data_IF_196759797119
#
_entry.id   IF_196759797119
#
_cell.length_a   1.000
_cell.length_b   1.000
_cell.length_c   1.000
_cell.angle_alpha   90.00
_cell.angle_beta   90.00
_cell.angle_gamma   90.00
#
_symmetry.space_group_name_H-M   'P 1'
#
loop_
_entity.id
_entity.type
_entity.pdbx_description
1 polymer ?
#
# COMPACT_ATOMS: atom_id res chain seq x y z
N UNK A 1 -47.24 27.67 69.98
CA UNK A 1 -47.16 28.15 69.24
C UNK A 1 -45.66 27.84 68.18
N UNK A 2 -45.24 27.76 67.24
CA UNK A 2 -44.57 27.48 66.21
C UNK A 2 -43.10 28.18 66.80
N UNK A 3 -41.96 26.88 66.81
CA UNK A 3 -41.19 26.49 66.32
C UNK A 3 -40.26 27.10 65.66
N UNK A 4 -38.49 26.96 65.50
CA UNK A 4 -37.75 26.64 64.54
C UNK A 4 -35.97 26.40 64.86
N UNK A 5 -36.04 25.39 64.83
CA UNK A 5 -34.40 24.95 65.51
C UNK A 5 -33.72 25.29 63.67
N UNK A 6 -32.93 26.27 63.55
CA UNK A 6 -32.49 26.18 62.53
C UNK A 6 -31.17 25.52 61.81
N UNK A 7 -31.57 24.37 61.70
CA UNK A 7 -30.23 23.16 60.98
C UNK A 7 -29.23 24.03 59.71
N UNK A 8 -27.98 24.11 60.53
CA UNK A 8 -27.30 24.39 59.14
C UNK A 8 -26.93 23.65 57.93
N UNK A 9 -27.38 23.39 56.81
CA UNK A 9 -26.82 22.70 55.82
C UNK A 9 -25.48 22.69 55.32
N UNK A 10 -24.31 22.12 55.85
CA UNK A 10 -23.32 21.62 55.01
C UNK A 10 -23.34 21.48 53.46
N UNK A 11 -23.28 22.23 52.85
CA UNK A 11 -23.60 22.19 51.19
C UNK A 11 -21.90 21.72 50.89
N UNK A 12 -21.30 20.84 50.83
CA UNK A 12 -20.43 20.44 50.40
C UNK A 12 -20.26 20.47 48.68
N UNK A 13 -20.07 21.98 48.25
CA UNK A 13 -20.26 22.77 46.47
C UNK A 13 -18.74 21.49 45.97
N UNK A 14 -18.71 20.33 45.66
CA UNK A 14 -18.03 19.84 44.63
C UNK A 14 -17.93 20.35 43.38
N UNK A 15 -16.56 21.45 43.05
CA UNK A 15 -16.43 21.93 41.32
C UNK A 15 -16.57 20.85 40.45
N UNK A 16 -17.80 20.73 39.85
CA UNK A 16 -17.80 19.62 38.59
C UNK A 16 -16.66 19.81 37.70
N UNK A 17 -16.52 21.00 37.36
CA UNK A 17 -15.11 21.35 36.76
C UNK A 17 -14.24 20.66 36.43
N UNK A 18 -13.29 19.85 37.64
CA UNK A 18 -12.09 19.20 37.96
C UNK A 18 -12.53 17.77 37.21
N UNK A 19 -13.74 17.15 37.66
CA UNK A 19 -14.46 15.69 37.55
C UNK A 19 -14.45 15.46 35.64
N UNK A 20 -15.01 16.89 35.09
CA UNK A 20 -15.27 16.71 33.66
C UNK A 20 -14.09 16.46 33.04
N UNK A 21 -12.58 17.37 33.57
CA UNK A 21 -11.07 17.17 33.03
C UNK A 21 -10.73 16.04 33.08
N UNK A 22 -10.42 15.47 34.32
CA UNK A 22 -10.53 13.31 34.35
C UNK A 22 -10.87 12.97 33.33
N UNK A 23 -11.97 12.82 33.35
CA UNK A 23 -13.09 11.77 32.24
C UNK A 23 -12.03 11.86 31.17
N UNK A 24 -11.93 13.22 30.50
CA UNK A 24 -12.20 13.90 29.17
C UNK A 24 -10.03 12.99 29.03
N UNK A 25 -9.82 13.11 29.79
CA UNK A 25 -8.09 12.58 29.43
C UNK A 25 -8.40 11.07 29.83
N UNK A 26 -8.96 10.38 30.23
CA UNK A 26 -9.23 8.64 30.96
C UNK A 26 -10.16 8.44 29.58
N UNK A 27 -10.86 9.78 29.00
CA UNK A 27 -11.56 8.78 27.75
C UNK A 27 -10.48 9.27 26.56
N UNK A 28 -9.75 9.87 26.40
CA UNK A 28 -8.58 10.20 25.83
C UNK A 28 -7.36 9.43 25.17
N UNK A 29 -7.60 8.85 26.28
CA UNK A 29 -6.27 7.07 26.67
C UNK A 29 -6.90 5.69 26.24
N UNK A 30 -8.56 6.01 26.01
CA UNK A 30 -8.65 4.57 25.42
C UNK A 30 -8.55 4.62 23.98
N UNK A 31 -8.29 5.76 23.37
CA UNK A 31 -8.02 5.04 22.03
C UNK A 31 -6.58 4.65 22.25
N UNK A 32 -6.57 3.40 22.91
CA UNK A 32 -5.48 2.44 22.69
C UNK A 32 -5.33 2.69 21.08
N UNK A 33 -4.37 2.82 20.40
CA UNK A 33 -3.29 3.13 19.71
C UNK A 33 -3.15 1.39 19.27
N UNK A 34 -4.32 0.84 18.96
CA UNK A 34 -3.92 -0.58 18.23
C UNK A 34 -3.12 -0.71 17.32
N UNK A 35 -2.17 -1.58 18.21
CA UNK A 35 -0.87 -1.76 16.90
C UNK A 35 -1.84 -1.93 15.63
N UNK A 36 -1.75 -1.23 14.42
CA UNK A 36 -1.84 -1.10 13.12
C UNK A 36 -0.90 -1.91 12.54
N UNK A 37 -0.84 -2.34 11.54
CA UNK A 37 1.00 -2.69 10.50
C UNK A 37 0.31 -1.28 9.84
N UNK A 38 1.33 -0.20 9.60
CA UNK A 38 0.98 0.71 8.66
C UNK A 38 1.43 0.31 7.35
N UNK A 39 0.83 1.57 6.83
CA UNK A 39 0.69 1.32 5.03
C UNK A 39 2.30 1.49 4.84
N UNK A 40 3.11 0.53 3.60
CA UNK A 40 4.16 0.84 3.85
C UNK A 40 4.95 -0.31 2.74
N UNK A 41 6.28 -0.27 2.89
CA UNK A 41 7.34 -1.54 2.76
C UNK A 41 7.68 -2.02 3.41
N UNK A 42 7.92 -3.17 3.70
CA UNK A 42 8.42 -4.24 4.56
C UNK A 42 9.18 -5.31 4.06
N UNK A 43 10.00 -5.34 4.83
CA UNK A 43 11.69 -6.56 4.49
C UNK A 43 11.40 -8.10 5.27
N UNK A 44 11.32 -9.16 4.67
CA UNK A 44 11.36 -10.17 5.17
C UNK A 44 12.34 -10.61 5.46
N UNK A 45 13.73 -10.82 6.16
CA UNK A 45 14.47 -11.06 6.75
C UNK A 45 15.22 -12.50 5.73
N UNK A 46 14.44 -13.43 5.80
CA UNK A 46 14.58 -14.83 6.24
C UNK A 46 14.70 -15.44 5.01
N UNK A 47 14.01 -14.60 3.89
CA UNK A 47 14.21 -15.11 2.10
C UNK A 47 14.71 -13.80 0.60
N UNK A 48 14.50 -12.02 1.85
CA UNK A 48 14.67 -11.81 0.46
C UNK A 48 13.38 -10.96 -0.07
N UNK A 49 12.54 -11.24 0.16
CA UNK A 49 11.33 -10.55 -0.15
C UNK A 49 10.94 -9.44 0.65
N UNK A 50 9.80 -8.65 -0.06
CA UNK A 50 9.23 -7.37 0.23
C UNK A 50 7.91 -7.69 0.23
N UNK A 51 7.31 -6.75 1.43
CA UNK A 51 5.30 -6.71 1.28
C UNK A 51 5.62 -5.27 1.50
N UNK A 52 4.59 -4.94 0.09
CA UNK A 52 4.18 -3.48 0.40
C UNK A 52 2.57 -3.96 0.88
N UNK A 53 2.19 -2.86 2.30
CA UNK A 53 1.39 -3.08 2.51
C UNK A 53 -0.03 -1.79 2.19
N UNK A 54 -0.83 -1.81 1.68
CA UNK A 54 -1.81 -0.58 1.39
C UNK A 54 -3.42 -0.60 2.33
N UNK A 55 -4.30 0.00 3.16
CA UNK A 55 -4.93 0.24 3.46
C UNK A 55 -5.90 1.56 2.68
N UNK A 56 -7.20 0.59 2.89
CA UNK A 56 -8.01 2.08 2.31
C UNK A 56 -9.56 0.98 2.83
N UNK A 57 -9.82 2.47 4.11
CA UNK A 57 -10.73 2.15 5.21
C UNK A 57 -10.03 0.50 5.61
N UNK A 58 -11.29 -0.30 6.11
CA UNK A 58 -11.36 -1.36 6.10
C UNK A 58 -10.93 -2.75 4.82
N UNK A 59 -10.73 -2.07 3.65
CA UNK A 59 -9.72 -3.10 2.41
C UNK A 59 -8.41 -3.01 2.38
N UNK A 60 -7.16 -3.81 2.57
CA UNK A 60 -6.39 -3.45 2.22
C UNK A 60 -5.90 -4.79 1.06
N UNK A 61 -4.40 -3.97 0.63
CA UNK A 61 -4.02 -4.35 -1.02
C UNK A 61 -2.55 -4.87 -0.59
N UNK A 62 -1.90 -5.87 -0.85
CA UNK A 62 -0.96 -6.24 -0.44
C UNK A 62 0.22 -6.69 -1.42
N UNK A 63 1.07 -6.64 -1.68
CA UNK A 63 2.22 -7.09 -2.97
C UNK A 63 3.25 -7.60 -2.07
N UNK A 64 3.40 -9.20 -2.70
CA UNK A 64 4.99 -9.86 -2.33
C UNK A 64 5.99 -9.68 -3.37
N UNK A 65 6.73 -8.91 -3.09
CA UNK A 65 7.68 -9.14 -4.30
C UNK A 65 9.27 -9.47 -3.49
N UNK A 66 10.12 -9.54 -5.07
CA UNK A 66 11.46 -9.47 -5.09
C UNK A 66 12.27 -9.10 -5.74
N UNK A 67 13.74 -8.31 -5.59
CA UNK A 67 14.44 -7.53 -6.67
C UNK A 67 14.86 -8.36 -7.65
N UNK A 68 14.45 -10.14 -8.11
CA UNK A 68 14.59 -10.64 -9.17
C UNK A 68 12.98 -10.07 -9.97
N UNK A 69 12.48 -9.55 -9.76
CA UNK A 69 11.25 -9.43 -10.57
C UNK A 69 10.19 -10.39 -10.21
N UNK A 70 9.99 -11.00 -9.13
CA UNK A 70 8.80 -11.76 -9.34
C UNK A 70 7.94 -10.98 -7.82
N UNK A 71 6.54 -10.67 -8.52
CA UNK A 71 5.89 -10.54 -7.17
C UNK A 71 4.37 -11.20 -7.26
N UNK A 72 3.74 -11.58 -6.53
CA UNK A 72 2.31 -11.56 -6.02
C UNK A 72 1.21 -10.64 -5.13
N UNK A 73 -0.24 -10.62 -5.87
CA UNK A 73 -0.94 -9.44 -5.40
C UNK A 73 -2.00 -10.54 -4.35
N UNK A 74 -2.55 -9.91 -3.02
CA UNK A 74 -2.97 -10.20 -2.25
C UNK A 74 -4.06 -9.36 -1.86
N UNK A 75 -5.37 -9.30 -1.60
CA UNK A 75 -6.34 -8.72 -0.99
C UNK A 75 -6.78 -9.41 0.50
N UNK A 76 -7.10 -8.22 1.19
CA UNK A 76 -8.16 -8.59 2.45
C UNK A 76 -8.68 -7.79 2.43
N UNK A 77 -8.75 -7.92 4.13
CA UNK A 77 -9.64 -6.91 5.62
C UNK A 77 -9.07 -6.75 7.00
N UNK A 78 -8.60 -5.65 7.06
CA UNK A 78 -8.76 -4.94 8.07
C UNK A 78 -9.73 -6.07 9.65
N UNK A 79 -9.92 -6.91 10.15
CA UNK A 79 -10.72 -7.13 11.29
C UNK A 79 -9.96 -6.74 12.48
N UNK A 80 -10.86 -5.93 13.12
CA UNK A 80 -10.15 -5.41 14.46
C UNK A 80 -8.31 -4.94 14.36
N UNK A 81 -7.57 -5.84 14.73
CA UNK A 81 -6.39 -5.34 15.18
C UNK A 81 -5.25 -6.05 13.84
N UNK A 82 -6.21 -7.13 13.24
CA UNK A 82 -5.70 -8.14 12.48
C UNK A 82 -5.92 -7.75 10.75
N UNK A 83 -5.11 -7.68 9.98
CA UNK A 83 -5.00 -7.87 8.51
C UNK A 83 -5.81 -9.85 8.03
N UNK A 84 -6.68 -9.70 7.51
CA UNK A 84 -7.66 -11.44 7.16
C UNK A 84 -7.35 -11.36 5.85
N UNK A 85 -6.58 -11.87 4.77
CA UNK A 85 -5.98 -12.55 3.76
C UNK A 85 -6.96 -13.23 2.70
N UNK A 86 -7.48 -13.69 1.84
CA UNK A 86 -7.88 -14.41 1.16
C UNK A 86 -7.39 -14.55 -0.34
N UNK A 87 -6.89 -15.60 -0.54
CA UNK A 87 -6.03 -15.52 -2.27
C UNK A 87 -7.13 -17.05 -2.83
N UNK A 88 -7.50 -17.01 -3.91
CA UNK A 88 -7.84 -17.62 -4.79
C UNK A 88 -6.89 -17.73 -6.32
N UNK A 89 -5.97 -18.95 -6.47
CA UNK A 89 -5.42 -18.73 -7.20
C UNK A 89 -5.95 -19.85 -8.36
N UNK A 90 -5.33 -20.56 -9.86
CA UNK A 90 -6.03 -21.30 -10.66
C UNK A 90 -4.95 -22.73 -9.72
N UNK A 91 -3.93 -22.32 -9.04
CA UNK A 91 -3.20 -23.46 -8.00
C UNK A 91 -4.15 -23.64 -7.10
N UNK A 92 -4.66 -23.44 -6.04
CA UNK A 92 -5.81 -23.59 -4.71
C UNK A 92 -5.57 -21.89 -4.05
N UNK A 93 -6.36 -22.36 -2.91
CA UNK A 93 -6.82 -21.04 -2.03
C UNK A 93 -6.19 -20.84 -0.98
N UNK A 94 -5.49 -19.93 -0.50
CA UNK A 94 -4.45 -19.93 0.65
C UNK A 94 -5.25 -18.43 1.37
N UNK A 95 -5.29 -18.90 2.83
CA UNK A 95 -6.21 -17.58 4.22
C UNK A 95 -4.49 -17.83 4.72
N UNK A 96 -4.56 -16.18 4.96
CA UNK A 96 -3.58 -15.83 6.12
C UNK A 96 -3.85 -14.70 6.65
N UNK A 97 -3.19 -14.69 8.20
CA UNK A 97 -3.47 -13.55 8.77
C UNK A 97 -2.32 -12.49 9.07
N UNK A 98 -2.62 -11.65 9.37
CA UNK A 98 -1.19 -10.58 9.79
C UNK A 98 -1.64 -9.99 10.52
N UNK A 99 -0.59 -9.92 11.91
CA UNK A 99 -0.35 -9.28 13.10
C UNK A 99 0.71 -8.30 13.22
N UNK A 100 0.21 -7.06 13.82
CA UNK A 100 1.23 -6.27 14.19
C UNK A 100 2.14 -6.83 15.63
N UNK A 101 3.31 -6.36 15.23
CA UNK A 101 4.56 -7.19 16.48
C UNK A 101 5.31 -5.46 16.50
N UNK A 102 6.14 -5.76 17.42
CA UNK A 102 7.12 -4.56 18.40
C UNK A 102 7.99 -4.12 16.99
N UNK A 103 8.15 -5.14 15.93
CA UNK A 103 9.08 -5.28 15.09
C UNK A 103 8.46 -4.61 13.23
N UNK A 104 7.35 -4.77 13.37
CA UNK A 104 6.69 -4.64 12.56
C UNK A 104 5.52 -5.25 12.38
N UNK A 105 5.33 -6.57 11.56
CA UNK A 105 4.52 -7.55 11.84
C UNK A 105 4.28 -9.58 11.78
N UNK A 106 3.56 -9.93 11.75
CA UNK A 106 4.23 -11.20 11.99
C UNK A 106 2.89 -11.82 11.05
N UNK A 107 2.95 -13.00 10.00
CA UNK A 107 2.07 -13.29 8.98
C UNK A 107 2.13 -14.87 9.23
N UNK A 108 1.15 -15.30 9.43
CA UNK A 108 0.51 -16.77 9.73
C UNK A 108 -0.43 -17.61 8.67
N UNK A 109 -0.49 -18.64 8.15
CA UNK A 109 -1.44 -19.22 7.22
C UNK A 109 -2.47 -19.73 7.97
N UNK A 110 -3.56 -19.34 7.65
CA UNK A 110 -4.67 -20.04 8.53
C UNK A 110 -4.55 -21.46 8.06
N UNK A 111 -4.90 -21.51 6.48
CA UNK A 111 -5.31 -22.42 5.91
C UNK A 111 -4.70 -22.80 4.15
N UNK A 112 -3.98 -23.53 3.70
CA UNK A 112 -3.75 -23.71 2.06
C UNK A 112 -4.49 -25.00 1.88
N UNK A 113 -5.10 -25.16 0.94
CA UNK A 113 -5.65 -25.68 0.18
C UNK A 113 -5.65 -26.00 -1.44
N UNK A 114 -4.70 -26.90 -1.67
CA UNK A 114 -3.94 -27.12 -3.38
C UNK A 114 -5.44 -27.44 -4.04
N UNK A 115 -5.28 -27.46 -5.42
CA UNK A 115 -6.82 -28.13 -6.10
C UNK A 115 -5.72 -29.24 -6.67
N UNK A 116 -4.65 -29.24 -7.08
CA UNK A 116 -4.27 -30.43 -7.59
C UNK A 116 -3.23 -30.98 -6.35
N UNK A 117 -2.94 -32.50 -5.66
CA UNK A 117 -1.97 -32.97 -4.63
C UNK A 117 -0.48 -32.38 -5.71
N UNK A 118 0.71 -32.31 -5.00
CA UNK A 118 1.79 -31.88 -4.91
C UNK A 118 2.00 -30.63 -6.18
N UNK A 119 1.28 -30.01 -6.43
CA UNK A 119 2.01 -29.31 -7.37
C UNK A 119 2.53 -27.51 -6.76
N UNK A 120 3.20 -27.67 -5.25
CA UNK A 120 3.74 -27.40 -4.82
C UNK A 120 3.16 -25.91 -3.93
N UNK A 121 2.04 -25.58 -4.58
CA UNK A 121 1.03 -23.96 -4.30
C UNK A 121 1.18 -23.88 -2.54
N UNK A 122 1.28 -24.64 -1.61
CA UNK A 122 1.13 -24.48 -0.25
C UNK A 122 3.03 -24.71 0.28
N UNK A 123 3.55 -24.17 -0.60
CA UNK A 123 5.35 -24.15 -0.16
C UNK A 123 5.93 -23.16 -0.71
N UNK A 124 4.76 -21.84 -0.20
CA UNK A 124 4.96 -20.51 -0.62
C UNK A 124 5.74 -20.06 0.27
N UNK A 125 5.62 -18.27 0.85
CA UNK A 125 6.39 -17.98 1.61
C UNK A 125 6.66 -18.45 3.31
N UNK A 126 5.37 -19.17 3.56
CA UNK A 126 4.99 -19.95 4.65
C UNK A 126 4.85 -18.82 5.96
N UNK A 127 5.04 -18.83 7.07
CA UNK A 127 5.07 -18.15 8.27
C UNK A 127 6.11 -17.16 8.33
N UNK A 128 6.20 -16.04 8.40
CA UNK A 128 7.34 -14.94 8.30
C UNK A 128 7.09 -13.68 9.37
N UNK A 129 8.45 -13.57 9.69
CA UNK A 129 8.25 -12.02 10.71
C UNK A 129 8.89 -10.76 9.16
N UNK A 130 8.07 -9.69 9.26
CA UNK A 130 8.41 -9.00 8.32
C UNK A 130 8.59 -7.23 9.08
N UNK A 131 10.03 -6.65 8.80
CA UNK A 131 9.84 -5.37 9.44
C UNK A 131 10.40 -4.11 8.74
N UNK A 132 9.35 -3.14 8.93
CA UNK A 132 9.32 -2.09 8.31
C UNK A 132 10.62 -1.38 7.37
N UNK A 133 10.53 -0.95 6.18
CA UNK A 133 11.52 -0.12 5.67
C UNK A 133 11.58 0.78 5.02
N UNK A 134 9.91 0.99 5.16
CA UNK A 134 9.99 2.49 4.47
C UNK A 134 8.33 2.27 5.05
N UNK A 135 7.58 3.79 5.18
CA UNK A 135 6.30 3.96 6.31
C UNK A 135 6.30 4.86 5.26
N UNK A 136 4.39 5.09 4.41
CA UNK A 136 3.54 6.11 3.94
C UNK A 136 3.46 6.80 5.17
N UNK A 137 3.78 8.03 5.09
CA UNK A 137 3.43 9.26 6.53
C UNK A 137 2.62 10.49 5.96
N UNK A 138 2.14 10.06 4.60
CA UNK A 138 1.30 10.97 3.53
C UNK A 138 -0.04 10.64 3.37
N UNK A 139 -1.06 11.33 2.88
CA UNK A 139 -2.59 11.08 2.82
C UNK A 139 -2.63 10.29 0.84
N UNK A 140 -1.15 10.82 0.19
CA UNK A 140 -1.18 10.28 -0.83
C UNK A 140 -0.64 8.35 -0.99
N UNK A 141 -1.63 7.86 -1.64
CA UNK A 141 -1.97 6.47 -1.45
C UNK A 141 -2.98 6.19 -2.03
N UNK A 142 -2.35 5.11 -3.37
CA UNK A 142 -3.26 4.89 -4.22
C UNK A 142 -2.52 3.63 -4.81
N UNK A 143 -3.56 2.88 -5.85
CA UNK A 143 -2.99 1.99 -6.73
C UNK A 143 -3.63 2.47 -8.44
N UNK A 144 -2.59 2.23 -9.25
CA UNK A 144 -3.48 2.42 -10.55
C UNK A 144 -3.01 1.24 -11.69
N UNK A 145 -4.03 0.98 -12.16
CA UNK A 145 -4.02 0.25 -13.31
C UNK A 145 -3.75 1.15 -14.37
N UNK A 146 -2.75 0.46 -15.72
CA UNK A 146 -2.18 1.48 -16.78
C UNK A 146 -3.05 0.61 -18.00
N UNK A 147 -2.73 1.19 -19.34
CA UNK A 147 -3.54 0.60 -20.58
C UNK A 147 -3.02 -0.69 -20.63
N UNK A 148 -1.46 -1.10 -20.22
CA UNK A 148 -1.10 -2.34 -20.50
C UNK A 148 -1.50 -3.76 -19.78
N UNK A 149 -1.87 -2.93 -18.61
CA UNK A 149 -1.91 -4.09 -17.05
C UNK A 149 -1.02 -3.87 -16.24
N UNK A 150 -0.03 -3.11 -16.17
CA UNK A 150 0.71 -2.68 -14.87
C UNK A 150 -0.15 -1.94 -13.62
N UNK A 151 0.29 -2.36 -12.78
CA UNK A 151 0.27 -1.23 -11.57
C UNK A 151 1.38 -0.84 -11.29
N UNK A 152 0.73 0.51 -11.09
CA UNK A 152 1.60 1.32 -10.37
C UNK A 152 1.13 1.73 -8.80
N UNK A 153 1.66 1.75 -7.92
CA UNK A 153 1.65 1.62 -6.47
C UNK A 153 2.41 2.99 -5.84
N UNK A 154 1.54 4.36 -5.85
CA UNK A 154 2.02 5.16 -5.45
C UNK A 154 1.40 5.60 -4.35
N UNK A 155 2.55 5.55 -2.99
CA UNK A 155 2.40 6.73 -1.68
C UNK A 155 3.28 7.65 -1.54
N UNK A 156 3.24 8.35 -0.25
CA UNK A 156 3.94 9.25 -0.06
C UNK A 156 4.86 8.92 1.48
N UNK A 157 6.04 9.36 1.39
CA UNK A 157 6.80 8.96 2.65
C UNK A 157 7.97 10.22 2.60
N UNK A 158 7.77 10.78 4.11
CA UNK A 158 8.43 12.00 4.42
C UNK A 158 8.62 13.57 3.03
N UNK A 159 7.54 13.67 2.27
CA UNK A 159 7.70 14.59 0.90
C UNK A 159 7.58 14.11 -0.11
N UNK A 160 8.32 12.44 0.02
CA UNK A 160 8.80 12.43 -1.54
C UNK A 160 7.67 11.26 -2.16
N UNK A 161 7.42 11.07 -3.50
CA UNK A 161 6.64 10.16 -3.75
C UNK A 161 7.21 9.12 -4.10
N UNK A 162 6.95 8.07 -3.77
CA UNK A 162 7.29 6.51 -3.88
C UNK A 162 6.51 5.63 -5.34
N UNK A 163 7.10 5.22 -6.63
CA UNK A 163 6.42 4.69 -7.19
C UNK A 163 6.54 3.25 -7.64
N UNK A 164 6.21 2.27 -7.31
CA UNK A 164 6.19 1.01 -7.39
C UNK A 164 5.43 0.54 -8.69
N UNK A 165 6.56 -0.18 -9.73
CA UNK A 165 5.67 -0.70 -10.59
C UNK A 165 6.13 -2.17 -10.41
N UNK A 166 3.94 -2.70 -10.66
CA UNK A 166 4.23 -4.24 -11.00
C UNK A 166 4.18 -4.54 -12.55
N UNK A 167 4.12 -5.53 -13.28
CA UNK A 167 4.12 -5.62 -14.59
C UNK A 167 4.31 -7.09 -14.72
N UNK A 168 3.03 -7.96 -14.78
CA UNK A 168 3.32 -9.37 -15.60
C UNK A 168 2.37 -9.43 -16.56
N UNK A 169 3.49 -10.08 -17.58
CA UNK A 169 3.25 -10.58 -18.55
C UNK A 169 3.51 -11.81 -19.60
N UNK A 170 3.69 -11.92 -20.66
CA UNK A 170 4.09 -12.76 -21.13
C UNK A 170 5.35 -13.54 -21.95
N UNK A 171 6.21 -14.12 -22.26
CA UNK A 171 6.97 -13.93 -23.22
C UNK A 171 6.36 -14.63 -24.73
N UNK A 172 7.51 -14.42 -25.81
CA UNK A 172 7.19 -14.73 -26.86
C UNK A 172 6.88 -16.28 -26.77
N UNK A 173 7.69 -17.63 -26.37
CA UNK A 173 7.64 -18.37 -25.98
C UNK A 173 6.40 -19.24 -25.12
N UNK A 174 5.93 -18.43 -24.55
CA UNK A 174 4.55 -18.66 -23.45
C UNK A 174 4.56 -18.47 -21.97
N UNK A 175 5.92 -18.24 -21.99
CA UNK A 175 6.40 -18.13 -20.47
C UNK A 175 6.16 -17.11 -19.86
N UNK A 176 5.75 -17.41 -18.53
CA UNK A 176 5.17 -16.19 -17.76
C UNK A 176 6.65 -14.82 -17.26
N UNK A 177 6.42 -13.75 -17.68
CA UNK A 177 7.19 -12.38 -17.75
C UNK A 177 6.75 -11.78 -16.43
N UNK A 178 7.53 -11.37 -15.20
CA UNK A 178 6.90 -10.43 -14.61
C UNK A 178 8.51 -9.63 -14.41
N UNK A 179 8.42 -7.86 -13.67
CA UNK A 179 8.86 -6.94 -13.58
C UNK A 179 8.34 -6.22 -11.90
N UNK A 180 9.49 -5.97 -11.70
CA UNK A 180 8.72 -4.89 -10.74
C UNK A 180 10.16 -3.77 -10.76
N UNK A 181 9.69 -2.65 -10.91
CA UNK A 181 10.40 -1.53 -10.93
C UNK A 181 9.75 -0.36 -9.47
N UNK A 182 11.16 0.06 -9.34
CA UNK A 182 10.95 1.14 -8.08
C UNK A 182 11.21 2.71 -8.18
N UNK A 183 10.74 3.94 -8.51
CA UNK A 183 11.01 5.00 -8.27
C UNK A 183 10.99 6.00 -7.48
N UNK A 184 11.93 7.39 -7.31
CA UNK A 184 11.70 8.18 -6.24
C UNK A 184 11.22 9.31 -7.19
N UNK A 185 10.33 10.68 -6.21
CA UNK A 185 9.57 11.65 -6.96
C UNK A 185 9.17 12.81 -6.20
N UNK A 186 9.21 13.96 -6.72
CA UNK A 186 9.26 15.31 -6.03
C UNK A 186 7.63 15.43 -6.34
N UNK A 187 6.94 16.10 -5.22
CA UNK A 187 5.59 16.46 -5.16
C UNK A 187 5.81 17.89 -5.14
N UNK A 188 4.80 18.45 -6.48
CA UNK A 188 4.54 19.62 -6.44
C UNK A 188 3.76 19.99 -5.00
N UNK A 189 2.97 21.89 -4.99
CA UNK A 189 2.20 22.06 -4.28
C UNK A 189 0.61 22.15 -4.68
N UNK A 190 0.33 21.58 -5.95
CA UNK A 190 -0.31 21.20 -6.87
C UNK A 190 -0.67 19.88 -6.78
N UNK A 191 -0.25 19.24 -6.12
CA UNK A 191 0.00 17.50 -6.80
C UNK A 191 0.14 16.87 -7.82
N UNK A 192 0.83 17.52 -8.96
CA UNK A 192 2.12 17.23 -9.57
C UNK A 192 3.16 16.07 -8.96
N UNK A 193 2.84 15.30 -9.77
CA UNK A 193 4.25 13.83 -9.26
C UNK A 193 5.77 14.41 -10.62
N UNK A 194 6.51 14.38 -10.21
CA UNK A 194 7.42 14.73 -11.16
C UNK A 194 8.92 14.50 -10.85
N UNK A 195 9.71 14.55 -11.68
CA UNK A 195 11.52 14.38 -12.02
C UNK A 195 11.43 12.54 -11.21
N UNK A 196 10.66 12.10 -11.92
CA UNK A 196 11.12 10.62 -11.22
C UNK A 196 12.84 9.79 -11.72
N UNK A 197 13.22 9.81 -10.14
CA UNK A 197 14.39 8.74 -10.45
C UNK A 197 14.22 7.29 -10.57
N UNK A 198 14.68 6.49 -11.11
CA UNK A 198 14.60 5.36 -10.44
C UNK A 198 15.88 4.46 -9.50
N UNK A 199 15.34 4.52 -8.42
CA UNK A 199 15.75 3.46 -7.55
C UNK A 199 16.18 1.82 -7.60
N UNK A 200 15.13 1.43 -8.52
CA UNK A 200 15.57 -0.09 -8.70
C UNK A 200 14.82 -0.51 -10.08
N UNK A 201 15.33 -1.78 -10.98
CA UNK A 201 14.47 -2.40 -11.96
C UNK A 201 14.99 -3.65 -11.78
N UNK A 202 14.18 -4.33 -11.87
CA UNK A 202 14.48 -6.11 -11.66
C UNK A 202 15.05 -6.83 -13.44
N UNK A 203 14.67 -5.85 -13.99
CA UNK A 203 15.77 -6.17 -15.71
C UNK A 203 16.40 -4.74 -15.91
N UNK A 204 17.37 -5.39 -16.49
CA UNK A 204 18.09 -3.69 -17.60
C UNK A 204 17.38 -3.35 -18.32
N UNK A 205 17.48 -2.14 -18.59
CA UNK A 205 17.04 -1.22 -19.92
C UNK A 205 18.13 -1.41 -21.12
N UNK A 206 16.88 -2.25 -21.97
CA UNK A 206 17.63 -2.63 -23.29
C UNK A 206 17.43 -1.31 -24.32
N UNK A 207 18.75 -1.58 -25.44
CA UNK A 207 18.68 -0.49 -26.16
C UNK A 207 16.68 -0.04 -26.94
N UNK A 208 16.33 -1.50 -26.95
CA UNK A 208 14.77 -1.64 -27.84
C UNK A 208 13.81 -1.02 -26.78
N UNK A 209 14.34 -0.63 -25.67
CA UNK A 209 13.26 0.13 -25.01
C UNK A 209 12.40 1.49 -25.32
N UNK A 210 11.43 1.98 -24.91
CA UNK A 210 11.24 2.68 -25.73
C UNK A 210 11.31 3.56 -23.81
N UNK A 211 12.21 5.09 -24.33
CA UNK A 211 12.40 6.08 -23.16
C UNK A 211 11.90 7.44 -23.85
N UNK A 212 10.53 7.86 -22.32
CA UNK A 212 10.00 8.67 -21.97
C UNK A 212 10.34 9.31 -20.61
N UNK A 213 9.29 10.55 -20.81
CA UNK A 213 9.83 11.47 -19.44
C UNK A 213 8.28 11.93 -19.38
N UNK A 214 7.53 11.76 -18.15
CA UNK A 214 6.17 12.16 -18.15
C UNK A 214 6.22 13.05 -16.45
N UNK A 215 5.06 13.54 -15.98
CA UNK A 215 4.63 13.85 -14.83
C UNK A 215 3.21 13.08 -14.78
N UNK A 216 2.54 12.97 -13.49
CA UNK A 216 1.38 12.27 -12.79
C UNK A 216 0.60 13.49 -12.50
N UNK A 217 0.27 14.02 -12.69
CA UNK A 217 -1.06 15.09 -11.89
C UNK A 217 -2.28 14.64 -11.37
N UNK A 218 -2.00 14.42 -9.94
CA UNK A 218 -3.08 13.92 -8.99
C UNK A 218 -4.36 15.47 -8.60
N UNK A 219 -5.40 15.04 -9.51
CA UNK A 219 -6.57 16.42 -9.17
C UNK A 219 -6.75 16.37 -7.90
N UNK A 220 -7.02 15.39 -6.29
CA UNK A 220 -6.77 16.38 -5.08
C UNK A 220 -6.63 14.92 -4.66
N UNK A 221 -6.76 15.05 -3.60
CA UNK A 221 -6.43 14.00 -2.31
C UNK A 221 -7.72 13.36 -1.57
N UNK A 222 -8.79 13.34 -1.98
CA UNK A 222 -10.12 12.94 -1.87
C UNK A 222 -10.43 12.08 -2.85
N UNK A 223 -10.43 12.15 -4.07
CA UNK A 223 -10.30 10.94 -5.27
C UNK A 223 -9.31 10.55 -5.80
N UNK A 224 -8.20 10.88 -5.07
CA UNK A 224 -6.70 10.71 -6.19
C UNK A 224 -6.77 10.10 -7.07
N UNK A 225 -7.64 10.76 -8.02
CA UNK A 225 -7.74 10.58 -9.76
C UNK A 225 -6.55 11.11 -10.47
N UNK A 226 -5.61 10.09 -11.20
CA UNK A 226 -4.61 10.31 -11.91
C UNK A 226 -4.16 10.95 -13.31
N UNK A 227 -3.68 11.63 -13.70
CA UNK A 227 -3.43 11.78 -15.41
C UNK A 227 -1.87 11.86 -15.38
N UNK A 228 -1.39 11.62 -16.90
CA UNK A 228 -0.33 11.91 -17.06
C UNK A 228 -0.62 13.18 -17.76
N UNK A 229 1.15 13.86 -17.62
CA UNK A 229 1.14 15.43 -18.25
C UNK A 229 2.53 15.38 -18.52
N UNK A 230 2.63 16.43 -19.56
CA UNK A 230 3.84 16.41 -19.85
C UNK A 230 4.62 15.18 -20.70
N UNK A 231 4.00 14.16 -21.19
CA UNK A 231 4.43 13.14 -22.05
C UNK A 231 5.61 13.65 -23.21
N UNK A 232 6.85 13.31 -22.94
CA UNK A 232 8.02 13.36 -23.87
C UNK A 232 8.18 12.07 -24.09
N UNK A 233 8.45 11.98 -25.66
CA UNK A 233 9.20 10.66 -26.04
C UNK A 233 10.24 10.87 -26.68
N UNK A 234 11.83 10.44 -26.07
CA UNK A 234 12.81 10.96 -26.44
C UNK A 234 12.76 9.70 -27.21
N UNK A 235 12.49 8.37 -27.50
CA UNK A 235 12.78 7.09 -28.37
C UNK A 235 11.85 6.58 -28.37
N UNK A 236 10.91 6.16 -29.26
CA UNK A 236 10.38 4.74 -29.54
C UNK A 236 10.81 3.50 -28.98
N UNK A 237 11.84 3.50 -28.98
CA UNK A 237 12.39 1.95 -28.83
C UNK A 237 11.95 1.21 -30.01
N UNK A 238 11.31 -0.32 -29.72
CA UNK A 238 10.55 -1.00 -30.34
C UNK A 238 9.10 -0.64 -31.33
N UNK A 239 9.16 0.03 -30.36
CA UNK A 239 7.40 0.78 -31.46
C UNK A 239 7.50 1.51 -32.58
N UNK A 240 6.39 1.81 -33.37
CA UNK A 240 6.39 2.20 -35.17
C UNK A 240 7.12 3.36 -35.04
N UNK A 241 6.61 4.35 -33.65
CA UNK A 241 6.76 5.80 -33.72
C UNK A 241 6.63 6.17 -32.09
N UNK A 242 6.74 7.46 -31.66
CA UNK A 242 6.39 8.09 -30.53
C UNK A 242 5.20 8.37 -30.41
N UNK A 243 4.37 8.89 -31.52
CA UNK A 243 2.58 8.85 -31.35
C UNK A 243 2.11 7.38 -31.16
N UNK A 244 2.38 6.18 -31.72
CA UNK A 244 2.07 5.50 -31.16
C UNK A 244 2.20 4.85 -29.92
N UNK A 245 3.71 4.83 -29.72
CA UNK A 245 3.83 4.67 -28.28
C UNK A 245 2.61 5.77 -27.25
N UNK A 246 2.92 6.98 -27.51
CA UNK A 246 2.17 7.78 -26.41
C UNK A 246 0.43 7.78 -26.49
N UNK A 247 0.02 7.70 -27.47
CA UNK A 247 -1.61 7.30 -27.32
C UNK A 247 -1.45 5.39 -27.66
N UNK A 248 -1.03 4.69 -27.36
CA UNK A 248 -1.30 3.55 -27.35
C UNK A 248 -1.66 3.47 -25.51
N UNK A 249 -0.43 4.09 -24.98
CA UNK A 249 -0.28 3.49 -23.66
C UNK A 249 -0.12 4.49 -22.57
N UNK A 250 0.15 5.90 -22.46
CA UNK A 250 -0.21 6.99 -21.66
C UNK A 250 -1.09 7.81 -21.88
N UNK A 251 -2.26 7.24 -22.69
CA UNK A 251 -3.20 8.34 -22.37
C UNK A 251 -4.59 7.92 -21.09
N UNK A 252 -4.31 7.05 -20.12
CA UNK A 252 -5.05 6.82 -19.51
C UNK A 252 -4.02 5.98 -17.95
N UNK A 253 -4.84 6.61 -16.83
CA UNK A 253 -4.22 5.99 -15.52
C UNK A 253 -5.67 5.96 -14.98
N UNK A 254 -6.16 4.43 -14.63
CA UNK A 254 -7.58 4.25 -13.70
C UNK A 254 -6.73 3.96 -12.19
N UNK A 255 -7.23 4.47 -11.36
CA UNK A 255 -7.67 4.09 -10.15
C UNK A 255 -8.32 2.96 -9.69
N UNK A 256 -7.59 2.06 -9.10
CA UNK A 256 -8.01 0.63 -8.64
C UNK A 256 -8.08 0.35 -7.12
N UNK A 257 -7.58 1.22 -6.04
CA UNK A 257 -7.45 1.20 -5.06
C UNK A 257 -7.12 3.08 -4.18
#
# INVERSE_FOLDING_TARGET
MNSNASYAENKIIIKIKRILGVICVILCFINTSQAQINDGVYLIPSNGFYILTLTNGDLVRIYAFNLTGFFEKYEGSKVSEKYSITTLTQDGTLGMEMTSTALGFLSKDLYCLPFAEDNGFCQGLGEFEAIPVLEATGSLKAIYRTQWGAEYVIFESNGIALLLDFEAGVNEDGSNKSYVGASTAQIGPDFTIFNFDTAFESAAPSESDPKLTFKLKIENLETLQASYQDVECLSPGRFKSCDALVDGFFSRLTRIF
#
